data_IF_323538203559
#
_entry.id   IF_323538203559
#
_cell.length_a   1.000
_cell.length_b   1.000
_cell.length_c   1.000
_cell.angle_alpha   90.00
_cell.angle_beta   90.00
_cell.angle_gamma   90.00
#
_symmetry.space_group_name_H-M   'P 1'
#
loop_
_entity.id
_entity.type
_entity.pdbx_description
1 polymer ?
#
# COMPACT_ATOMS: atom_id res chain seq x y z
N UNK A 1 27.06 20.32 -49.26
CA UNK A 1 26.18 19.59 -48.19
C UNK A 1 25.02 20.55 -48.12
N UNK A 2 23.82 19.38 -48.11
CA UNK A 2 22.70 20.40 -48.31
C UNK A 2 22.03 20.86 -47.58
N UNK A 3 21.22 22.13 -47.72
CA UNK A 3 20.10 22.81 -47.11
C UNK A 3 18.85 22.07 -46.27
N UNK A 4 18.78 21.07 -47.00
CA UNK A 4 17.48 20.04 -46.05
C UNK A 4 17.96 19.76 -45.74
N UNK A 5 19.25 18.90 -45.18
CA UNK A 5 20.15 18.44 -43.85
C UNK A 5 20.36 19.12 -42.56
N UNK A 6 20.45 20.34 -43.24
CA UNK A 6 20.86 21.64 -41.95
C UNK A 6 19.74 21.51 -41.45
N UNK A 7 18.38 21.97 -42.10
CA UNK A 7 16.87 22.18 -41.41
C UNK A 7 16.65 20.75 -40.44
N UNK A 8 16.59 20.03 -41.22
CA UNK A 8 16.47 18.54 -39.96
C UNK A 8 17.38 18.59 -38.78
N UNK A 9 18.08 18.62 -38.87
CA UNK A 9 19.01 18.70 -37.79
C UNK A 9 19.01 19.76 -36.85
N UNK A 10 18.45 20.75 -37.09
CA UNK A 10 18.31 22.22 -36.38
C UNK A 10 16.56 21.57 -35.83
N UNK A 11 15.87 21.37 -36.15
CA UNK A 11 14.47 20.70 -35.52
C UNK A 11 14.79 19.73 -34.69
N UNK A 12 15.78 18.60 -34.77
CA UNK A 12 15.93 17.47 -33.78
C UNK A 12 16.66 18.13 -32.69
N UNK A 13 17.48 19.46 -32.70
CA UNK A 13 18.17 20.09 -31.65
C UNK A 13 16.96 20.73 -30.67
N UNK A 14 16.57 21.43 -31.32
CA UNK A 14 15.35 22.07 -31.13
C UNK A 14 14.33 21.16 -29.84
N UNK A 15 13.72 20.39 -30.74
CA UNK A 15 12.87 18.91 -30.15
C UNK A 15 14.07 18.58 -28.60
N UNK A 16 15.17 17.88 -28.86
CA UNK A 16 15.71 17.37 -27.52
C UNK A 16 15.84 18.75 -26.68
N UNK A 17 16.63 20.22 -26.82
CA UNK A 17 16.46 20.63 -25.61
C UNK A 17 14.66 21.23 -24.92
N UNK A 18 14.09 21.01 -25.84
CA UNK A 18 12.64 21.35 -25.10
C UNK A 18 11.92 20.01 -24.72
N UNK A 19 12.58 19.22 -24.82
CA UNK A 19 12.32 17.99 -24.40
C UNK A 19 12.70 17.45 -23.05
N UNK A 20 14.11 17.81 -22.77
CA UNK A 20 14.89 17.71 -21.61
C UNK A 20 14.67 18.80 -20.83
N UNK A 21 14.09 20.07 -21.21
CA UNK A 21 13.71 20.86 -19.98
C UNK A 21 11.92 20.55 -19.70
N UNK A 22 11.23 20.27 -20.58
CA UNK A 22 9.73 19.69 -19.40
C UNK A 22 10.20 18.50 -18.64
N UNK A 23 11.45 17.71 -18.53
CA UNK A 23 11.74 16.78 -17.43
C UNK A 23 12.24 17.14 -16.34
N UNK A 24 12.93 18.45 -16.24
CA UNK A 24 13.22 19.04 -15.32
C UNK A 24 11.82 19.83 -14.62
N UNK A 25 11.03 20.27 -15.03
CA UNK A 25 9.55 21.21 -15.10
C UNK A 25 8.63 20.10 -14.52
N UNK A 26 8.71 18.75 -14.54
CA UNK A 26 8.24 17.31 -14.29
C UNK A 26 8.33 17.32 -12.96
N UNK A 27 7.44 17.53 -11.52
CA UNK A 27 7.71 16.64 -10.59
C UNK A 27 7.93 15.69 -10.67
N UNK A 28 9.27 15.60 -9.88
CA UNK A 28 10.09 14.04 -9.81
C UNK A 28 8.90 13.51 -8.60
N UNK A 29 8.36 11.97 -8.89
CA UNK A 29 7.99 11.23 -7.89
C UNK A 29 8.46 10.78 -6.58
N UNK A 30 8.82 11.06 -5.81
CA UNK A 30 9.26 10.92 -4.48
C UNK A 30 8.49 9.45 -4.52
N UNK A 31 9.59 8.15 -4.40
CA UNK A 31 9.70 7.19 -4.01
C UNK A 31 9.97 7.09 -2.59
N UNK A 32 8.70 7.51 -1.81
CA UNK A 32 8.42 7.12 -0.47
C UNK A 32 8.46 5.49 0.09
N UNK A 33 9.53 5.45 1.18
CA UNK A 33 10.07 4.43 1.34
C UNK A 33 8.54 3.80 2.24
N UNK A 34 7.93 2.52 2.23
CA UNK A 34 7.10 2.09 3.21
C UNK A 34 8.24 1.81 4.17
N UNK A 35 7.25 2.09 5.41
CA UNK A 35 8.59 1.53 6.70
C UNK A 35 7.65 0.45 7.30
N UNK A 36 8.66 -0.74 8.03
CA UNK A 36 8.02 -1.57 8.62
C UNK A 36 8.29 -2.23 9.81
N UNK A 37 8.49 -2.69 10.98
CA UNK A 37 8.75 -3.18 11.69
C UNK A 37 7.86 -3.68 12.28
N UNK A 38 8.60 -4.25 13.76
CA UNK A 38 7.60 -5.34 14.54
C UNK A 38 8.61 -5.93 15.27
N UNK A 39 7.85 -6.59 16.44
CA UNK A 39 8.32 -7.65 17.45
C UNK A 39 7.76 -8.49 17.67
N UNK A 40 7.88 -9.92 18.63
CA UNK A 40 7.15 -11.10 18.57
C UNK A 40 5.67 -10.52 18.55
N UNK A 41 5.19 -9.33 19.29
CA UNK A 41 3.60 -9.21 19.86
C UNK A 41 2.72 -8.30 18.62
N UNK A 42 3.48 -7.23 18.62
CA UNK A 42 3.20 -6.54 17.32
C UNK A 42 3.99 -6.05 15.98
N UNK A 43 3.35 -5.55 14.87
CA UNK A 43 4.03 -5.93 14.05
C UNK A 43 3.13 -3.93 13.67
N UNK A 44 4.12 -2.91 12.38
CA UNK A 44 3.28 -2.15 12.03
C UNK A 44 3.89 -1.41 10.75
N UNK A 45 3.42 -0.77 9.66
CA UNK A 45 3.74 -0.73 8.45
C UNK A 45 3.02 0.66 8.17
N UNK A 46 3.74 1.98 7.71
CA UNK A 46 3.38 2.44 6.48
C UNK A 46 2.83 2.75 5.27
N UNK A 47 1.79 2.78 5.37
CA UNK A 47 1.33 2.80 3.27
C UNK A 47 0.24 4.18 3.26
N UNK A 48 1.05 4.26 1.67
CA UNK A 48 0.49 5.80 1.28
C UNK A 48 -0.62 5.33 0.39
N UNK A 49 -1.19 6.06 0.72
CA UNK A 49 -2.72 6.33 0.20
C UNK A 49 -3.37 7.04 -1.08
N UNK A 50 -2.28 7.84 -1.54
CA UNK A 50 -2.19 8.39 -2.70
C UNK A 50 -1.35 9.26 -3.09
N UNK A 51 -0.96 9.05 -4.55
CA UNK A 51 -0.04 9.31 -5.25
C UNK A 51 0.33 11.20 -5.45
N UNK A 52 -0.80 11.95 -4.81
CA UNK A 52 -0.42 13.14 -5.35
C UNK A 52 -0.51 14.05 -4.06
N UNK A 53 -0.89 13.18 -3.20
CA UNK A 53 -0.79 14.52 -1.63
C UNK A 53 0.02 13.21 -0.33
N UNK A 54 0.67 13.93 0.31
CA UNK A 54 1.87 13.56 1.39
C UNK A 54 0.92 12.75 2.30
N UNK A 55 -0.02 11.87 2.05
CA UNK A 55 -0.82 11.39 3.68
C UNK A 55 -0.62 9.43 3.67
N UNK A 56 -0.40 9.17 4.69
CA UNK A 56 0.11 7.57 5.00
C UNK A 56 -1.36 7.26 5.57
N UNK A 57 -1.56 5.78 5.51
CA UNK A 57 -2.34 5.01 6.60
C UNK A 57 -1.27 4.15 7.52
N UNK A 58 -0.96 3.89 8.82
CA UNK A 58 -0.74 3.39 9.51
C UNK A 58 -1.24 2.15 10.01
N UNK A 59 -0.78 1.25 9.59
CA UNK A 59 -1.72 -0.22 10.16
C UNK A 59 -0.79 -1.18 11.36
N UNK A 60 -1.32 -1.69 12.39
CA UNK A 60 -0.83 -2.41 13.68
C UNK A 60 -1.28 -3.30 13.68
N UNK A 61 -0.92 -4.67 13.55
CA UNK A 61 -0.76 -6.00 13.60
C UNK A 61 -1.01 -6.69 15.01
N UNK A 62 -1.81 -7.10 15.66
CA UNK A 62 -1.39 -8.32 16.83
C UNK A 62 -1.28 -9.10 16.86
N UNK A 63 -0.19 -10.06 17.30
CA UNK A 63 0.07 -11.06 16.65
C UNK A 63 -0.75 -12.08 17.53
N UNK A 64 -1.03 -11.62 18.94
CA UNK A 64 -1.87 -13.03 19.77
C UNK A 64 -3.16 -13.00 19.18
N UNK A 65 -3.43 -12.14 18.25
CA UNK A 65 -5.27 -12.17 18.58
C UNK A 65 -5.46 -12.09 16.87
N UNK A 66 -4.34 -11.85 15.69
CA UNK A 66 -4.89 -11.66 14.71
C UNK A 66 -5.95 -10.36 14.28
N UNK A 67 -5.95 -9.56 15.02
CA UNK A 67 -6.55 -8.47 15.11
C UNK A 67 -5.82 -7.34 14.11
N UNK A 68 -5.67 -7.01 13.22
CA UNK A 68 -5.09 -5.29 12.40
C UNK A 68 -6.21 -4.55 12.53
N UNK A 69 -5.14 -3.51 13.02
CA UNK A 69 -5.81 -2.08 13.32
C UNK A 69 -5.14 -0.41 12.55
N UNK A 70 -6.03 -0.02 11.80
CA UNK A 70 -5.12 1.41 11.37
C UNK A 70 -5.87 2.50 11.51
N UNK A 71 -4.88 3.29 11.02
CA UNK A 71 -5.49 5.19 10.73
C UNK A 71 -4.95 5.76 10.07
N UNK A 72 -5.81 6.27 9.06
CA UNK A 72 -5.43 7.30 8.37
C UNK A 72 -5.05 8.88 8.84
N UNK A 73 -3.79 9.04 8.52
CA UNK A 73 -3.63 10.58 9.13
C UNK A 73 -3.60 11.11 8.19
N UNK A 74 -4.67 12.68 8.07
CA UNK A 74 -5.84 13.31 7.61
C UNK A 74 -4.27 14.30 6.92
N UNK A 75 -3.51 15.11 6.66
CA UNK A 75 -2.83 16.40 6.10
C UNK A 75 -3.25 17.47 6.42
N UNK A 76 -4.91 17.45 6.17
CA UNK A 76 -5.27 18.58 6.36
C UNK A 76 -5.57 19.45 7.89
N UNK A 77 -6.04 18.39 8.79
CA UNK A 77 -6.42 18.11 10.03
C UNK A 77 -4.88 18.02 11.35
N UNK A 78 -3.62 17.46 10.67
CA UNK A 78 -2.63 16.69 11.46
C UNK A 78 -2.92 15.41 12.20
N UNK A 79 -4.23 14.85 12.37
CA UNK A 79 -4.89 14.27 12.88
C UNK A 79 -4.83 12.93 12.17
N UNK A 80 -5.87 11.50 13.22
CA UNK A 80 -6.19 10.87 12.61
C UNK A 80 -7.27 10.85 12.15
N UNK A 81 -8.06 10.71 11.21
CA UNK A 81 -9.49 10.98 11.09
C UNK A 81 -10.34 10.09 10.50
N UNK A 82 -9.72 8.43 10.12
CA UNK A 82 -10.53 6.90 9.92
C UNK A 82 -9.81 6.43 10.43
N UNK A 83 -10.74 5.37 10.65
CA UNK A 83 -10.07 3.93 11.00
C UNK A 83 -10.52 2.98 10.39
N UNK A 84 -9.58 1.68 10.79
CA UNK A 84 -9.66 0.85 9.25
C UNK A 84 -9.56 -0.57 11.09
N UNK A 85 -10.36 -1.32 10.68
CA UNK A 85 -9.53 -2.91 11.25
C UNK A 85 -10.34 -4.23 10.29
N UNK A 86 -9.57 -5.19 11.00
CA UNK A 86 -9.73 -6.26 10.57
C UNK A 86 -9.37 -7.60 11.34
N UNK A 87 -10.09 -8.85 11.55
CA UNK A 87 -9.78 -10.14 12.29
C UNK A 87 -8.75 -11.18 11.10
N UNK A 88 -7.76 -10.92 10.98
CA UNK A 88 -6.80 -12.02 9.80
C UNK A 88 -6.54 -13.05 10.26
N UNK A 89 -7.05 -13.54 11.69
CA UNK A 89 -6.78 -14.75 11.82
C UNK A 89 -7.90 -15.56 11.13
N UNK A 90 -8.83 -15.11 10.97
CA UNK A 90 -10.19 -15.90 10.31
C UNK A 90 -9.75 -15.93 9.04
N UNK A 91 -9.18 -15.02 8.32
CA UNK A 91 -8.89 -15.20 6.90
C UNK A 91 -7.56 -16.29 6.58
N UNK A 92 -6.79 -16.15 7.47
CA UNK A 92 -5.85 -17.74 7.13
C UNK A 92 -6.12 -18.63 7.86
N UNK A 93 -7.14 -18.95 8.46
CA UNK A 93 -8.28 -20.39 9.04
C UNK A 93 -7.04 -20.65 10.10
N UNK A 94 -6.75 -20.16 10.98
CA UNK A 94 -5.38 -20.32 11.94
C UNK A 94 -6.24 -21.08 13.14
N UNK A 95 -5.63 -22.40 13.26
CA UNK A 95 -6.41 -23.17 14.27
C UNK A 95 -6.43 -22.68 15.35
N UNK A 96 -7.31 -22.23 15.87
CA UNK A 96 -7.43 -21.88 17.70
C UNK A 96 -6.51 -22.86 18.22
N UNK A 97 -6.11 -23.78 18.08
CA UNK A 97 -5.14 -25.01 19.00
C UNK A 97 -3.39 -24.42 18.39
N UNK A 98 -3.43 -23.59 17.86
CA UNK A 98 -1.56 -23.65 17.60
C UNK A 98 -1.32 -22.63 18.08
N UNK A 99 -0.54 -22.93 19.23
CA UNK A 99 0.01 -22.26 20.71
C UNK A 99 0.23 -20.58 20.39
N UNK A 100 0.88 -20.65 18.89
CA UNK A 100 1.11 -18.89 19.07
C UNK A 100 1.50 -18.66 17.31
N UNK A 101 0.26 -17.90 16.89
CA UNK A 101 0.68 -17.71 15.47
C UNK A 101 1.37 -16.48 15.62
N UNK A 102 2.54 -16.89 14.23
CA UNK A 102 3.43 -16.01 14.03
C UNK A 102 3.12 -15.17 12.65
N UNK A 103 3.23 -13.59 12.52
CA UNK A 103 2.77 -12.57 11.61
C UNK A 103 3.71 -11.92 11.13
N UNK A 104 3.81 -11.74 9.88
CA UNK A 104 4.54 -10.82 9.56
C UNK A 104 3.84 -9.87 8.80
N UNK A 105 4.34 -8.58 8.79
CA UNK A 105 3.64 -7.53 7.44
C UNK A 105 4.06 -6.64 6.72
N UNK A 106 4.04 -6.25 5.61
CA UNK A 106 4.48 -5.27 4.88
C UNK A 106 3.88 -5.12 4.19
N UNK A 107 4.01 -4.14 3.91
CA UNK A 107 3.22 -2.79 3.02
C UNK A 107 3.97 -2.50 1.17
N UNK A 108 2.82 -2.05 0.23
CA UNK A 108 3.87 -1.58 -0.69
C UNK A 108 2.69 -0.56 -1.71
N UNK A 109 3.41 0.38 -2.68
CA UNK A 109 2.71 0.72 -4.03
C UNK A 109 2.05 -0.13 -4.81
N UNK A 110 0.43 0.21 -5.05
CA UNK A 110 -0.07 -0.89 -5.74
C UNK A 110 -1.41 -0.12 -6.28
N UNK A 111 -1.68 0.40 -7.38
CA UNK A 111 -2.89 1.20 -8.31
C UNK A 111 -3.81 0.24 -8.45
N UNK A 112 -4.80 -0.08 -7.46
CA UNK A 112 -6.11 -0.79 -8.07
C UNK A 112 -6.70 -0.83 -8.95
N UNK A 113 -7.50 -0.71 -10.04
CA UNK A 113 -8.64 -0.13 -10.55
C UNK A 113 -9.59 -0.48 -9.94
N UNK A 114 -10.58 0.91 -9.55
CA UNK A 114 -11.89 1.15 -8.85
C UNK A 114 -12.59 0.35 -9.93
N UNK A 115 -12.96 -0.54 -9.48
CA UNK A 115 -14.30 -1.78 -10.05
C UNK A 115 -15.68 -1.31 -9.46
N UNK A 116 -16.01 -0.12 -9.46
CA UNK A 116 -17.81 0.30 -9.21
C UNK A 116 -17.44 0.91 -7.46
N UNK A 117 -18.05 1.58 -6.92
CA UNK A 117 -17.97 2.07 -5.84
C UNK A 117 -16.56 3.06 -5.37
N UNK A 118 -16.17 3.61 -3.78
CA UNK A 118 -15.09 3.81 -3.27
C UNK A 118 -13.72 3.58 -3.49
N UNK A 119 -12.98 4.46 -4.80
CA UNK A 119 -11.94 4.08 -4.80
C UNK A 119 -10.88 3.17 -4.08
N UNK A 120 -10.24 2.53 -4.21
CA UNK A 120 -8.94 1.57 -3.30
C UNK A 120 -8.44 2.72 -2.96
N UNK A 121 -7.58 2.56 -1.63
CA UNK A 121 -6.56 3.49 -1.74
C UNK A 121 -5.48 2.72 -2.62
N UNK A 122 -4.12 3.52 -3.02
CA UNK A 122 -2.91 3.31 -4.20
C UNK A 122 -1.96 2.41 -3.64
N UNK A 123 -1.94 1.98 -2.55
CA UNK A 123 -0.98 1.04 -1.41
C UNK A 123 -2.21 -0.30 -0.73
N UNK A 124 -1.21 -1.65 -0.99
CA UNK A 124 -1.52 -2.54 -0.56
C UNK A 124 -1.11 -2.78 0.84
N UNK A 125 -1.74 -3.72 1.49
CA UNK A 125 -0.95 -4.68 2.92
C UNK A 125 -1.17 -6.10 2.45
N UNK A 126 0.42 -6.15 2.37
CA UNK A 126 0.71 -7.86 2.48
C UNK A 126 1.14 -8.22 4.00
N UNK A 127 0.22 -9.51 4.31
CA UNK A 127 0.40 -10.21 6.00
C UNK A 127 0.89 -11.80 5.21
N UNK A 128 1.54 -12.41 6.35
CA UNK A 128 1.89 -13.24 6.17
C UNK A 128 1.76 -14.21 7.18
N UNK A 129 1.30 -15.81 6.94
CA UNK A 129 1.19 -16.17 8.84
C UNK A 129 2.04 -17.35 8.33
N UNK A 130 3.24 -17.36 9.43
CA UNK A 130 4.59 -17.87 9.20
C UNK A 130 4.34 -19.39 9.60
N UNK A 131 3.31 -20.43 9.95
CA UNK A 131 2.94 -21.53 10.24
C UNK A 131 2.21 -21.85 9.11
N UNK A 132 1.01 -21.57 8.82
CA UNK A 132 0.66 -21.52 7.30
C UNK A 132 1.16 -21.61 5.96
N UNK A 133 2.53 -20.73 6.23
CA UNK A 133 3.28 -20.07 5.12
C UNK A 133 2.27 -19.74 3.80
N UNK A 134 1.16 -19.14 4.50
CA UNK A 134 0.08 -18.25 3.45
C UNK A 134 0.51 -17.11 3.41
N UNK A 135 0.47 -15.92 2.35
CA UNK A 135 0.35 -14.86 2.35
C UNK A 135 -0.55 -14.05 1.89
N UNK A 136 -1.72 -13.58 2.23
CA UNK A 136 -2.86 -12.70 2.12
C UNK A 136 -2.55 -11.29 1.62
N UNK A 137 -3.03 -10.60 0.10
CA UNK A 137 -2.83 -9.16 0.13
C UNK A 137 -4.19 -8.41 0.47
N UNK A 138 -4.11 -7.92 0.52
CA UNK A 138 -5.27 -6.93 1.55
C UNK A 138 -5.19 -5.12 0.95
N UNK A 139 -6.61 -4.72 0.48
CA UNK A 139 -7.08 -3.68 0.04
C UNK A 139 -7.49 -2.92 0.91
N UNK A 140 -7.52 -1.60 0.97
CA UNK A 140 -8.76 -0.80 1.60
C UNK A 140 -9.29 0.67 1.28
N UNK A 141 -9.90 0.96 1.60
CA UNK A 141 -10.66 2.19 0.86
C UNK A 141 -10.24 3.07 0.92
N UNK A 142 -9.86 4.21 0.09
CA UNK A 142 -9.34 5.38 0.50
C UNK A 142 -10.71 6.30 1.17
N UNK A 143 -10.26 7.45 2.26
CA UNK A 143 -11.15 7.77 2.74
C UNK A 143 -11.63 8.58 2.02
N UNK A 144 -13.28 8.96 1.56
CA UNK A 144 -14.12 9.69 0.86
C UNK A 144 -14.93 10.58 1.56
N UNK A 145 -14.61 11.89 2.21
CA UNK A 145 -15.62 12.47 3.22
C UNK A 145 -14.70 13.74 3.92
N UNK A 146 -15.63 14.45 4.53
CA UNK A 146 -15.68 15.32 6.21
C UNK A 146 -15.74 14.56 7.44
N UNK A 147 -16.79 13.55 6.96
CA UNK A 147 -17.13 13.63 8.63
C UNK A 147 -16.34 12.21 9.11
N UNK A 148 -16.92 11.80 10.74
CA UNK A 148 -16.18 10.89 11.11
C UNK A 148 -16.61 9.71 10.89
N UNK A 149 -16.12 9.27 10.25
CA UNK A 149 -15.91 7.82 9.46
C UNK A 149 -16.45 6.55 10.80
N UNK A 150 -17.41 5.99 10.05
CA UNK A 150 -17.07 4.21 10.69
C UNK A 150 -16.22 3.62 10.44
N UNK A 151 -15.61 2.59 11.19
CA UNK A 151 -14.57 2.15 10.97
C UNK A 151 -14.51 1.40 9.79
N UNK A 152 -13.69 1.57 8.68
CA UNK A 152 -13.66 0.98 7.19
C UNK A 152 -12.85 -0.22 7.49
N UNK A 153 -13.47 -0.87 6.79
CA UNK A 153 -13.03 -2.26 6.35
C UNK A 153 -11.59 -2.19 5.40
N UNK A 154 -10.85 -3.37 6.41
CA UNK A 154 -9.67 -3.63 5.53
C UNK A 154 -10.15 -5.23 4.40
N UNK A 155 -10.02 -5.26 2.98
CA UNK A 155 -10.53 -6.39 2.40
C UNK A 155 -9.46 -7.57 1.93
N UNK A 156 -9.35 -8.75 2.08
CA UNK A 156 -8.55 -9.67 1.03
C UNK A 156 -8.83 -9.90 -0.06
N UNK A 157 -7.94 -9.37 -1.49
CA UNK A 157 -7.69 -9.38 -2.64
C UNK A 157 -7.29 -10.89 -3.09
N UNK A 158 -6.07 -11.42 -2.84
CA UNK A 158 -5.58 -12.63 -2.72
C UNK A 158 -4.78 -13.07 -1.92
N UNK A 159 -4.33 -14.55 -2.12
CA UNK A 159 -3.48 -15.08 -1.18
C UNK A 159 -2.88 -16.18 -2.06
N UNK A 160 -1.44 -16.63 -1.78
CA UNK A 160 -0.97 -17.43 -2.39
C UNK A 160 -0.20 -18.22 -1.12
N UNK A 161 0.74 -19.47 -1.21
CA UNK A 161 1.52 -20.33 -0.12
C UNK A 161 2.95 -19.88 -0.85
N UNK A 162 3.46 -19.53 0.06
CA UNK A 162 5.20 -19.52 0.28
C UNK A 162 6.00 -20.67 0.64
N UNK A 163 4.96 -21.50 1.16
CA UNK A 163 5.91 -23.05 1.95
C UNK A 163 4.63 -24.13 2.12
N UNK A 164 4.58 -24.88 2.02
CA UNK A 164 4.08 -26.22 2.87
C UNK A 164 3.40 -26.14 4.21
N UNK A 165 2.53 -26.06 4.66
CA UNK A 165 2.23 -26.03 6.54
C UNK A 165 3.13 -26.75 7.00
N UNK A 166 4.05 -26.12 8.09
CA UNK A 166 3.85 -27.70 9.08
C UNK A 166 3.76 -28.37 9.95
N UNK A 167 3.01 -29.52 9.36
CA UNK A 167 2.25 -30.04 10.20
C UNK A 167 1.05 -30.60 9.53
N UNK A 168 0.47 -31.00 8.83
CA UNK A 168 -0.45 -31.62 7.72
C UNK A 168 -0.54 -33.01 8.55
#
# INVERSE_FOLDING_TARGET
MNQSTRSTVLTLVVGCVLGAGITFLTPQQELKATSAHGNDKFSMCTVPITTLAETDAIFVLDHLTGVLRGGYLNSTTGGFSHGYARNVALDFAVNPATPEPKYVIVSGPAQMRASGGTPPANGLLYIGELTSGKVIAYSFARPSGRGAAAMLEVRPIDAFLFREAVGG
#
